data_IF_494288141441
#
_entry.id   IF_494288141441
#
_cell.length_a   1.000
_cell.length_b   1.000
_cell.length_c   1.000
_cell.angle_alpha   90.00
_cell.angle_beta   90.00
_cell.angle_gamma   90.00
#
_symmetry.space_group_name_H-M   'P 1'
#
loop_
_entity.id
_entity.type
_entity.pdbx_description
1 polymer ?
#
# COMPACT_ATOMS: atom_id res chain seq x y z
N UNK A 1 19.66 8.45 0.52
CA UNK A 1 18.65 8.99 1.33
C UNK A 1 18.72 9.78 2.95
N UNK A 2 19.57 9.91 3.30
CA UNK A 2 19.46 10.77 4.66
C UNK A 2 19.34 12.25 4.15
N UNK A 3 19.52 12.45 2.56
CA UNK A 3 19.70 14.29 2.36
C UNK A 3 17.84 13.79 2.31
N UNK A 4 17.51 13.31 1.84
CA UNK A 4 15.84 13.62 1.58
C UNK A 4 15.09 12.89 3.22
N UNK A 5 15.84 12.26 3.69
CA UNK A 5 15.28 12.17 5.08
C UNK A 5 15.41 13.38 5.96
N UNK A 6 16.34 13.98 6.11
CA UNK A 6 16.63 15.44 6.67
C UNK A 6 16.07 16.85 5.66
N UNK A 7 15.66 16.75 4.44
CA UNK A 7 14.31 17.81 3.99
C UNK A 7 13.37 16.90 4.40
N UNK A 8 12.68 15.53 4.93
CA UNK A 8 11.26 15.12 4.88
C UNK A 8 10.69 14.85 3.22
N UNK A 9 11.52 14.62 2.71
CA UNK A 9 11.03 14.75 1.01
C UNK A 9 10.03 12.89 0.93
N UNK A 10 9.08 12.85 0.36
CA UNK A 10 8.63 11.69 -0.08
C UNK A 10 8.93 10.87 -0.64
N UNK A 11 9.22 9.19 -0.61
CA UNK A 11 9.80 8.64 -1.26
C UNK A 11 9.04 7.58 -1.40
N UNK A 12 9.36 6.80 -2.68
CA UNK A 12 7.52 5.97 -3.17
C UNK A 12 9.00 4.21 -3.25
N UNK A 13 8.54 3.49 -2.78
CA UNK A 13 9.23 2.53 -2.56
C UNK A 13 8.59 1.27 -3.73
N UNK A 14 8.67 1.19 -4.73
CA UNK A 14 8.44 0.10 -5.90
C UNK A 14 9.37 -1.22 -5.43
N UNK A 15 8.74 -1.82 -4.42
CA UNK A 15 9.01 -3.03 -4.29
C UNK A 15 8.37 -4.20 -4.62
N UNK A 16 9.59 -5.44 -4.52
CA UNK A 16 8.88 -6.91 -4.58
C UNK A 16 8.87 -7.92 -3.47
N UNK A 17 8.39 -8.80 -3.09
CA UNK A 17 8.83 -9.16 -1.64
C UNK A 17 10.27 -9.50 -1.29
N UNK A 18 10.43 -10.59 -2.31
CA UNK A 18 11.84 -10.61 -2.05
C UNK A 18 13.28 -9.25 -1.84
N UNK A 19 12.53 -7.78 -1.86
CA UNK A 19 13.68 -6.53 -1.94
C UNK A 19 13.05 -5.75 -0.58
N UNK A 20 12.10 -7.14 0.25
CA UNK A 20 11.51 -6.45 1.73
C UNK A 20 12.24 -5.95 2.76
N UNK A 21 13.23 -7.10 2.77
CA UNK A 21 14.13 -6.99 4.16
C UNK A 21 15.44 -5.95 3.96
N UNK A 22 15.51 -5.78 2.62
CA UNK A 22 15.95 -4.40 2.00
C UNK A 22 15.75 -3.13 1.79
N UNK A 23 14.22 -3.17 2.38
CA UNK A 23 13.46 -2.04 2.79
C UNK A 23 12.96 -1.61 3.86
N UNK A 24 13.33 -3.02 4.85
CA UNK A 24 13.44 -2.44 6.27
C UNK A 24 15.13 -2.31 7.15
N UNK A 25 15.86 -2.89 6.11
CA UNK A 25 17.43 -2.44 6.30
C UNK A 25 17.56 -1.19 5.96
N UNK A 26 16.86 -0.49 5.22
CA UNK A 26 16.93 1.32 4.46
C UNK A 26 16.52 1.65 5.72
N UNK A 27 14.87 1.44 6.28
CA UNK A 27 14.59 2.35 7.57
C UNK A 27 15.19 2.22 8.61
N UNK A 28 16.08 0.74 8.78
CA UNK A 28 16.97 1.25 10.62
C UNK A 28 18.19 2.09 10.07
N UNK A 29 18.22 2.29 8.84
CA UNK A 29 19.79 3.32 8.36
C UNK A 29 19.23 5.37 8.25
N UNK A 30 17.65 5.38 7.91
CA UNK A 30 17.44 6.55 7.91
C UNK A 30 15.73 6.51 8.44
N UNK A 31 15.59 5.92 9.52
CA UNK A 31 14.13 5.60 10.17
C UNK A 31 13.21 6.86 10.08
N UNK A 32 13.57 8.03 10.06
CA UNK A 32 12.69 9.53 9.91
C UNK A 32 12.27 9.41 8.35
N UNK A 33 12.95 8.80 7.28
CA UNK A 33 12.81 8.92 6.09
C UNK A 33 10.75 8.75 5.63
N UNK A 34 10.24 9.77 5.08
CA UNK A 34 9.10 9.90 4.61
C UNK A 34 9.08 8.89 3.45
N UNK A 35 8.49 7.43 3.71
CA UNK A 35 8.19 6.42 2.47
C UNK A 35 7.20 5.57 2.38
N UNK A 36 6.53 5.39 1.28
CA UNK A 36 5.32 4.60 1.19
C UNK A 36 5.47 3.68 0.53
N UNK A 37 4.98 2.78 0.73
CA UNK A 37 5.10 1.22 0.14
C UNK A 37 4.43 0.97 -1.22
N UNK A 38 4.58 0.59 -2.19
CA UNK A 38 4.01 0.85 -3.76
C UNK A 38 3.01 -0.58 -3.84
N UNK A 39 1.81 -0.29 -4.26
CA UNK A 39 0.92 -1.96 -4.04
C UNK A 39 1.30 -2.58 -3.22
N UNK A 40 1.25 -2.55 -1.98
CA UNK A 40 1.27 -3.20 -0.82
C UNK A 40 2.37 -4.32 -1.58
N UNK A 41 3.86 -3.64 -2.01
CA UNK A 41 5.13 -4.31 -1.84
C UNK A 41 4.53 -5.62 -3.11
N UNK A 42 3.69 -5.61 -4.10
CA UNK A 42 3.28 -7.10 -4.73
C UNK A 42 3.71 -8.10 -4.04
N UNK A 43 2.79 -8.62 -3.45
CA UNK A 43 2.47 -9.70 -2.48
C UNK A 43 2.75 -11.15 -3.73
N UNK A 44 3.20 -12.24 -3.43
CA UNK A 44 2.88 -13.30 -4.40
C UNK A 44 1.14 -13.94 -4.20
N UNK A 45 0.88 -13.10 -5.29
CA UNK A 45 -0.96 -13.55 -5.14
C UNK A 45 -1.02 -15.19 -5.07
N UNK A 46 -1.97 -15.38 -4.06
CA UNK A 46 -2.65 -16.85 -4.00
C UNK A 46 -1.53 -17.46 -3.19
N UNK A 47 -0.35 -17.20 -2.80
CA UNK A 47 0.46 -18.07 -2.05
C UNK A 47 0.87 -17.64 -0.81
N UNK A 48 1.55 -18.48 0.41
CA UNK A 48 1.05 -18.54 1.36
C UNK A 48 2.22 -16.48 1.23
N UNK A 49 1.85 -15.93 2.87
CA UNK A 49 1.74 -14.66 3.00
C UNK A 49 3.26 -14.61 3.63
N UNK A 50 3.20 -15.50 4.71
CA UNK A 50 3.77 -15.60 6.38
C UNK A 50 5.31 -14.08 5.71
N UNK A 51 6.00 -14.31 4.72
CA UNK A 51 7.22 -13.58 4.47
C UNK A 51 7.16 -12.65 4.04
N UNK A 52 5.97 -12.08 3.68
CA UNK A 52 5.32 -10.61 3.33
C UNK A 52 5.00 -9.94 4.13
N UNK A 53 4.04 -11.00 5.18
CA UNK A 53 3.27 -10.04 6.06
C UNK A 53 4.28 -10.06 7.17
N UNK A 54 5.51 -10.87 7.43
CA UNK A 54 6.26 -10.58 8.79
C UNK A 54 7.06 -9.23 8.31
N UNK A 55 7.72 -9.13 6.73
CA UNK A 55 8.39 -8.08 6.81
C UNK A 55 7.60 -6.95 6.65
N UNK A 56 6.00 -6.70 6.16
CA UNK A 56 5.25 -5.67 5.81
C UNK A 56 5.30 -5.18 7.60
N UNK A 57 4.92 -6.10 8.21
CA UNK A 57 4.94 -5.69 9.97
C UNK A 57 5.64 -5.08 10.40
N UNK A 58 7.06 -4.93 9.85
CA UNK A 58 8.27 -4.68 10.42
C UNK A 58 8.16 -3.17 9.97
N UNK A 59 7.82 -2.89 8.79
CA UNK A 59 8.19 -1.90 7.91
C UNK A 59 6.74 -0.69 8.67
N UNK A 60 6.11 -1.32 8.97
CA UNK A 60 4.86 -0.50 9.70
C UNK A 60 4.68 0.09 11.10
N UNK A 61 6.23 -0.71 11.55
CA UNK A 61 6.59 -0.15 12.86
C UNK A 61 7.01 1.20 12.60
N UNK A 62 7.62 1.78 11.41
CA UNK A 62 7.92 3.54 11.38
C UNK A 62 6.76 3.87 11.07
N UNK A 63 6.29 4.77 12.20
CA UNK A 63 5.34 5.82 11.61
C UNK A 63 5.36 6.77 10.44
N UNK A 64 6.34 6.92 9.97
CA UNK A 64 6.31 7.83 8.63
C UNK A 64 6.53 6.74 7.36
N UNK A 65 6.15 5.48 7.86
CA UNK A 65 5.94 4.79 6.48
C UNK A 65 4.27 4.71 6.40
N UNK A 66 3.77 4.31 4.65
CA UNK A 66 2.70 4.79 4.31
C UNK A 66 2.53 3.17 3.58
N UNK A 67 1.48 3.12 3.04
CA UNK A 67 1.25 1.86 2.33
C UNK A 67 -0.06 2.09 0.84
N UNK A 68 0.15 1.84 -0.30
CA UNK A 68 -0.73 2.15 -1.04
C UNK A 68 -1.88 1.42 -1.37
N UNK A 69 -2.74 0.83 -1.28
CA UNK A 69 -3.29 -0.05 -1.32
C UNK A 69 -4.11 0.08 -3.04
N UNK A 70 -3.40 -0.18 -3.97
CA UNK A 70 -3.01 0.35 -5.33
C UNK A 70 -2.63 -1.18 -6.13
N UNK A 71 -2.41 -1.08 -7.68
CA UNK A 71 -1.51 -2.05 -8.38
C UNK A 71 -1.92 -3.65 -8.14
N UNK A 72 -3.19 -3.93 -7.54
CA UNK A 72 -3.35 -5.02 -6.74
C UNK A 72 -4.04 -6.50 -8.40
N UNK A 73 -4.44 -5.21 -9.18
CA UNK A 73 -4.26 -6.01 -10.50
C UNK A 73 -3.56 -6.82 -10.88
N UNK A 74 -3.50 -8.12 -11.34
CA UNK A 74 -2.55 -9.36 -11.24
C UNK A 74 -2.00 -8.54 -13.10
N UNK A 75 -0.73 -8.40 -13.23
CA UNK A 75 0.14 -8.15 -14.39
C UNK A 75 -0.05 -9.39 -15.47
N UNK A 76 -1.27 -10.06 -15.34
CA UNK A 76 -1.26 -11.71 -16.44
C UNK A 76 -2.93 -11.60 -16.59
N UNK A 77 -3.31 -11.58 -17.41
CA UNK A 77 -4.79 -11.92 -18.10
C UNK A 77 -5.56 -12.75 -17.82
N UNK A 78 -4.97 -13.43 -16.45
CA UNK A 78 -5.68 -14.17 -15.64
C UNK A 78 -6.88 -13.35 -15.23
N UNK A 79 -8.52 -14.08 -15.04
CA UNK A 79 -9.59 -13.57 -14.51
C UNK A 79 -9.11 -12.72 -12.81
N UNK A 80 -9.65 -11.22 -12.87
CA UNK A 80 -9.36 -10.94 -11.96
C UNK A 80 -10.72 -10.94 -10.11
N UNK A 81 -10.06 -11.38 -9.51
CA UNK A 81 -11.20 -11.66 -8.26
C UNK A 81 -10.48 -11.08 -7.44
N UNK A 82 -10.99 -9.91 -6.90
CA UNK A 82 -10.99 -8.82 -5.39
C UNK A 82 -10.86 -9.30 -4.81
N UNK A 83 -11.38 -10.98 -3.71
CA UNK A 83 -11.67 -11.46 -3.12
C UNK A 83 -10.57 -12.64 -2.60
N UNK A 84 -9.87 -12.44 -3.86
CA UNK A 84 -8.38 -13.04 -3.56
C UNK A 84 -7.46 -11.92 -2.84
N UNK A 85 -7.73 -10.79 -2.73
CA UNK A 85 -6.94 -10.01 -2.49
C UNK A 85 -7.54 -9.27 -1.10
N UNK A 86 -8.65 -9.96 -0.31
CA UNK A 86 -8.60 -9.89 0.76
C UNK A 86 -7.95 -9.95 2.22
N UNK A 87 -7.19 -10.97 1.98
CA UNK A 87 -6.29 -11.12 3.21
C UNK A 87 -5.29 -10.25 3.22
N UNK A 88 -4.80 -9.94 1.68
CA UNK A 88 -3.49 -8.60 1.74
C UNK A 88 -3.96 -7.64 2.21
N UNK A 89 -5.30 -7.18 1.81
CA UNK A 89 -5.71 -5.61 1.79
C UNK A 89 -5.87 -5.58 3.62
N UNK A 90 -6.57 -6.45 4.11
CA UNK A 90 -6.85 -6.67 5.86
C UNK A 90 -5.87 -6.59 6.45
N UNK A 91 -5.01 -7.14 6.27
CA UNK A 91 -3.71 -7.63 6.80
C UNK A 91 -2.62 -5.97 6.77
N UNK A 92 -2.44 -5.37 5.82
CA UNK A 92 -2.15 -4.12 5.79
C UNK A 92 -3.10 -2.95 6.55
N UNK A 93 -4.62 -3.12 6.43
CA UNK A 93 -5.46 -2.31 7.31
C UNK A 93 -5.11 -2.23 8.36
N UNK A 94 -4.74 -3.93 8.46
CA UNK A 94 -4.33 -4.15 10.67
C UNK A 94 -3.55 -3.77 11.29
N UNK A 95 -1.93 -3.45 9.94
CA UNK A 95 -0.53 -3.22 10.48
C UNK A 95 -0.64 -1.63 10.47
N UNK A 96 -0.67 -0.97 9.69
CA UNK A 96 -0.47 0.21 9.50
C UNK A 96 -1.71 1.25 9.93
N UNK A 97 -3.03 0.65 9.85
CA UNK A 97 -4.38 2.25 10.34
C UNK A 97 -4.47 2.61 9.55
N UNK A 98 -5.92 2.96 9.17
CA UNK A 98 -6.55 4.25 8.84
C UNK A 98 -5.74 5.44 8.09
N UNK A 99 -5.00 5.92 8.76
CA UNK A 99 -4.38 7.09 8.95
C UNK A 99 -2.77 6.93 8.21
N UNK A 100 -2.58 5.69 7.34
CA UNK A 100 -1.26 5.19 7.24
C UNK A 100 -1.22 4.59 5.73
N UNK A 101 -2.32 4.41 5.43
CA UNK A 101 -3.13 3.95 4.19
C UNK A 101 -3.69 4.80 2.90
N UNK A 102 -3.23 4.79 1.42
CA UNK A 102 -3.84 5.47 0.80
C UNK A 102 -4.26 4.45 -0.64
N UNK A 103 -5.19 5.36 -1.39
CA UNK A 103 -6.22 4.52 -2.27
C UNK A 103 -5.18 4.79 -3.81
N UNK A 104 -4.62 3.93 -4.36
CA UNK A 104 -4.09 4.43 -5.98
C UNK A 104 -4.67 3.63 -7.14
N UNK A 105 -5.54 3.47 -8.38
CA UNK A 105 -6.09 2.83 -9.21
C UNK A 105 -5.19 2.59 -9.86
N UNK A 106 -3.50 2.34 -9.70
CA UNK A 106 -2.93 2.12 -10.56
C UNK A 106 -3.01 2.31 -12.28
N UNK A 107 -3.75 3.10 -12.68
CA UNK A 107 -4.22 3.69 -14.26
C UNK A 107 -2.68 4.36 -14.87
N UNK A 108 -2.33 3.99 -16.43
CA UNK A 108 -3.09 3.42 -17.03
C UNK A 108 -2.92 1.68 -16.61
N UNK A 109 -2.35 1.16 -16.34
CA UNK A 109 -1.85 -0.33 -15.79
C UNK A 109 -2.76 -1.37 -15.46
N UNK A 110 -3.88 -0.83 -14.56
CA UNK A 110 -5.17 -1.62 -14.03
C UNK A 110 -6.07 -1.82 -15.25
N UNK A 111 -6.05 -1.37 -16.61
CA UNK A 111 -6.71 -1.90 -17.79
C UNK A 111 -6.23 -3.04 -17.92
N UNK A 112 -5.19 -3.33 -18.09
CA UNK A 112 -4.92 -5.09 -18.27
C UNK A 112 -5.72 -5.97 -17.61
N UNK A 113 -6.59 -5.97 -16.52
CA UNK A 113 -7.63 -6.39 -15.86
C UNK A 113 -8.70 -6.09 -15.30
N UNK A 114 -9.00 -4.73 -15.11
CA UNK A 114 -10.25 -4.32 -14.83
C UNK A 114 -10.21 -2.58 -15.21
N UNK A 115 -11.44 -1.78 -15.27
CA UNK A 115 -11.39 -0.43 -15.52
C UNK A 115 -11.25 -0.16 -13.97
N UNK A 116 -11.07 1.78 -14.40
CA UNK A 116 -10.72 2.45 -13.14
C UNK A 116 -11.81 2.67 -11.69
N UNK A 117 -13.25 2.27 -12.38
CA UNK A 117 -14.36 2.25 -11.13
C UNK A 117 -14.45 1.03 -10.88
N UNK A 118 -14.21 -0.27 -11.72
CA UNK A 118 -13.72 -1.17 -11.34
C UNK A 118 -13.13 -1.60 -10.08
N UNK A 119 -11.82 -1.06 -9.62
CA UNK A 119 -10.33 -1.06 -9.09
C UNK A 119 -11.26 -0.20 -7.55
N UNK A 120 -11.78 0.93 -7.58
CA UNK A 120 -12.22 1.41 -6.55
C UNK A 120 -13.13 0.60 -6.24
N UNK A 121 -14.06 -0.16 -6.60
CA UNK A 121 -15.39 -0.64 -6.08
C UNK A 121 -14.61 -1.65 -5.39
N UNK A 122 -13.77 -2.49 -5.79
CA UNK A 122 -13.37 -3.67 -5.46
C UNK A 122 -12.67 -2.80 -3.64
N UNK A 123 -11.45 -1.78 -3.81
CA UNK A 123 -11.11 -1.82 -2.75
C UNK A 123 -11.81 -1.20 -1.10
N UNK A 124 -12.92 -0.89 -1.94
CA UNK A 124 -14.33 -0.10 -1.20
C UNK A 124 -15.31 -1.10 -0.63
N UNK A 125 -15.44 -2.47 -1.34
CA UNK A 125 -16.00 -3.06 -0.94
C UNK A 125 -15.17 -3.87 0.18
N UNK A 126 -13.67 -3.91 0.07
CA UNK A 126 -12.91 -4.94 1.36
C UNK A 126 -12.87 -3.96 2.59
N UNK A 127 -13.22 -2.65 2.62
CA UNK A 127 -13.33 -2.00 3.68
C UNK A 127 -13.93 -3.11 4.99
N UNK A 128 -13.24 -3.07 5.82
CA UNK A 128 -13.90 -3.31 7.57
C UNK A 128 -15.45 -2.39 7.71
N UNK A 129 -16.58 -3.12 8.01
CA UNK A 129 -17.61 -1.94 8.39
C UNK A 129 -18.00 -1.05 6.96
N UNK A 130 -17.29 -1.21 5.79
CA UNK A 130 -17.88 -0.75 4.47
C UNK A 130 -17.04 0.93 4.06
N UNK A 131 -17.03 0.79 3.10
CA UNK A 131 -16.38 2.06 3.05
C UNK A 131 -17.19 3.88 3.33
N UNK A 132 -18.51 3.59 4.16
CA UNK A 132 -19.01 4.80 4.39
C UNK A 132 -18.54 4.70 6.07
N UNK A 133 -17.34 3.90 6.30
CA UNK A 133 -17.14 4.24 7.55
C UNK A 133 -16.09 5.19 8.25
N UNK A 134 -16.45 6.17 9.01
CA UNK A 134 -15.58 7.51 8.92
C UNK A 134 -13.90 7.32 9.09
N UNK A 135 -13.49 6.01 9.89
CA UNK A 135 -12.00 5.83 9.55
C UNK A 135 -11.80 5.84 8.30
N UNK A 136 -12.09 5.55 7.49
CA UNK A 136 -11.72 5.43 5.34
C UNK A 136 -11.42 6.57 5.06
N UNK A 137 -11.89 7.67 5.63
CA UNK A 137 -11.98 8.85 5.04
C UNK A 137 -10.99 9.36 4.21
N UNK A 138 -9.42 9.41 4.91
CA UNK A 138 -8.34 9.34 4.61
C UNK A 138 -8.00 8.62 3.90
N UNK A 139 -8.46 7.55 3.49
CA UNK A 139 -7.72 6.65 2.41
C UNK A 139 -7.71 7.04 1.23
N UNK A 140 -8.75 7.78 0.46
CA UNK A 140 -9.50 8.37 -0.43
C UNK A 140 -8.65 9.44 -1.01
N UNK A 141 -7.47 10.09 -0.42
CA UNK A 141 -6.98 11.51 -0.59
C UNK A 141 -6.77 12.27 0.47
N UNK A 142 -6.87 12.35 1.84
CA UNK A 142 -6.55 13.08 2.74
C UNK A 142 -5.10 13.03 3.20
N UNK A 143 -4.90 11.43 3.60
CA UNK A 143 -3.96 10.87 3.77
C UNK A 143 -2.67 10.80 2.53
N UNK A 144 -2.97 11.36 1.20
CA UNK A 144 -1.57 11.62 0.32
C UNK A 144 -1.73 12.45 0.21
N UNK A 145 -2.71 13.57 0.37
CA UNK A 145 -2.76 15.32 0.36
C UNK A 145 -1.57 15.52 1.61
N UNK A 146 -1.67 15.07 3.18
CA UNK A 146 -0.94 15.26 3.96
C UNK A 146 0.55 14.86 3.62
N UNK A 147 1.14 13.58 3.17
CA UNK A 147 2.08 12.89 3.06
C UNK A 147 2.60 13.71 2.10
N UNK A 148 1.89 13.53 0.71
CA UNK A 148 2.93 14.58 -0.57
C UNK A 148 2.78 16.17 -0.12
N UNK A 149 2.14 16.91 0.76
CA UNK A 149 2.10 18.14 1.05
C UNK A 149 1.11 18.83 -0.05
N UNK A 150 0.19 17.80 -0.48
CA UNK A 150 -0.79 18.74 -1.38
C UNK A 150 -1.27 19.74 -0.81
N UNK A 151 -1.97 20.78 -1.75
CA UNK A 151 -2.80 22.04 -0.83
C UNK A 151 -3.99 22.20 -2.03
#
# INVERSE_FOLDING_TARGET
MRILERQRFPVDLQLRPRLLDSAVKLMERVPELPAVIDHLAKPDWGQSPVRWQEAIRRLAEYPNVMCKLSGMVPESRVRWDAEAWKPYVTYVLDVFGPDRVMYGSDWPVCLWSADYDRVYESLAGLLPAGPEDSRWTGLWGENAARFYGLR
#
